data_IF_901945100954
#
_entry.id   IF_901945100954
#
_cell.length_a   1.000
_cell.length_b   1.000
_cell.length_c   1.000
_cell.angle_alpha   90.00
_cell.angle_beta   90.00
_cell.angle_gamma   90.00
#
_symmetry.space_group_name_H-M   'P 1'
#
loop_
_entity.id
_entity.type
_entity.pdbx_description
1 polymer ?
#
# COMPACT_ATOMS: atom_id res chain seq x y z
N UNK A 1 -10.43 -1.91 -13.74
CA UNK A 1 -10.13 -2.87 -14.34
C UNK A 1 -9.48 -4.53 -13.80
N UNK A 2 -9.36 -5.44 -13.87
CA UNK A 2 -8.76 -6.39 -12.81
C UNK A 2 -8.41 -7.58 -14.27
N UNK A 3 -7.31 -7.93 -14.10
CA UNK A 3 -6.33 -8.98 -14.90
C UNK A 3 -6.60 -9.68 -14.21
N UNK A 4 -7.62 -11.21 -14.89
CA UNK A 4 -7.97 -11.97 -14.17
C UNK A 4 -7.19 -13.31 -14.55
N UNK A 5 -6.25 -13.29 -15.59
CA UNK A 5 -5.23 -14.05 -16.31
C UNK A 5 -3.74 -14.38 -15.22
N UNK A 6 -4.25 -14.04 -14.12
CA UNK A 6 -3.05 -14.49 -13.50
C UNK A 6 -3.10 -16.12 -12.17
N UNK A 7 -1.94 -16.39 -12.23
CA UNK A 7 -1.90 -17.85 -11.62
C UNK A 7 -3.13 -17.95 -10.62
N UNK A 8 -2.99 -18.06 -9.84
CA UNK A 8 -4.25 -17.54 -8.77
C UNK A 8 -5.59 -17.39 -9.13
N UNK A 9 -6.22 -17.01 -10.22
CA UNK A 9 -7.41 -16.93 -10.74
C UNK A 9 -7.50 -18.19 -11.80
N UNK A 10 -6.79 -18.79 -12.26
CA UNK A 10 -6.78 -19.97 -13.38
C UNK A 10 -6.61 -21.67 -12.71
N UNK A 11 -8.30 -22.32 -13.56
CA UNK A 11 -8.40 -21.99 -14.30
C UNK A 11 -10.16 -21.35 -13.83
N UNK A 12 -10.12 -20.39 -14.29
CA UNK A 12 -11.47 -19.82 -13.91
C UNK A 12 -12.72 -20.19 -14.42
N UNK A 13 -13.13 -20.31 -13.61
CA UNK A 13 -14.58 -21.58 -13.27
C UNK A 13 -15.66 -20.79 -13.02
N UNK A 14 -15.33 -19.94 -11.75
CA UNK A 14 -16.51 -18.41 -11.74
C UNK A 14 -16.12 -17.47 -11.15
N UNK A 15 -15.81 -16.71 -11.98
CA UNK A 15 -14.90 -15.07 -11.54
C UNK A 15 -14.67 -14.55 -10.92
N UNK A 16 -16.03 -14.38 -10.27
CA UNK A 16 -16.75 -13.55 -8.85
C UNK A 16 -16.50 -14.53 -8.23
N UNK A 17 -16.36 -15.54 -7.82
CA UNK A 17 -15.81 -16.56 -6.65
C UNK A 17 -14.55 -16.47 -6.58
N UNK A 18 -14.09 -16.58 -7.46
CA UNK A 18 -12.29 -16.68 -7.96
C UNK A 18 -11.60 -16.06 -7.16
N UNK A 19 -11.92 -14.54 -7.51
CA UNK A 19 -11.52 -12.65 -7.60
C UNK A 19 -11.91 -12.89 -5.92
N UNK A 20 -12.94 -13.06 -5.37
CA UNK A 20 -13.33 -13.10 -3.82
C UNK A 20 -12.51 -13.65 -2.89
N UNK A 21 -12.19 -14.99 -3.40
CA UNK A 21 -11.27 -15.90 -2.62
C UNK A 21 -10.08 -15.66 -2.89
N UNK A 22 -9.78 -15.12 -3.92
CA UNK A 22 -8.18 -15.64 -4.31
C UNK A 22 -7.35 -14.16 -5.05
N UNK A 23 -8.28 -13.12 -5.04
CA UNK A 23 -8.03 -11.90 -6.24
C UNK A 23 -6.83 -11.24 -5.18
N UNK A 24 -6.00 -10.59 -5.81
CA UNK A 24 -4.79 -9.82 -4.89
C UNK A 24 -5.02 -8.37 -5.58
N UNK A 25 -4.50 -7.40 -4.54
CA UNK A 25 -4.33 -5.49 -5.12
C UNK A 25 -3.51 -5.67 -6.73
N UNK A 26 -2.72 -6.58 -6.45
CA UNK A 26 -1.54 -6.48 -7.98
C UNK A 26 -2.67 -7.10 -9.13
N UNK A 27 -3.92 -7.77 -8.84
CA UNK A 27 -4.31 -7.97 -9.92
C UNK A 27 -5.55 -6.60 -10.78
N UNK A 28 -5.26 -5.67 -9.78
CA UNK A 28 -5.88 -4.05 -10.41
C UNK A 28 -5.05 -3.62 -10.95
N UNK A 29 -5.57 -3.42 -12.41
CA UNK A 29 -4.76 -2.81 -13.91
C UNK A 29 -5.18 -1.00 -13.57
N UNK A 30 -6.47 -1.03 -13.82
CA UNK A 30 -6.88 0.53 -13.92
C UNK A 30 -8.01 0.50 -12.91
N UNK A 31 -8.46 2.23 -12.53
CA UNK A 31 -9.48 2.61 -11.77
C UNK A 31 -9.92 4.19 -12.23
N UNK A 32 -11.29 4.28 -12.41
CA UNK A 32 -11.53 5.47 -12.49
C UNK A 32 -12.58 5.73 -11.60
N UNK A 33 -12.25 7.07 -11.15
CA UNK A 33 -13.60 7.66 -10.50
C UNK A 33 -13.86 9.07 -11.05
N UNK A 34 -15.43 8.98 -11.14
CA UNK A 34 -15.76 10.41 -11.88
C UNK A 34 -15.45 10.70 -13.29
N UNK A 35 -15.76 9.72 -13.95
CA UNK A 35 -14.78 9.78 -15.35
C UNK A 35 -13.37 10.09 -15.46
N UNK A 36 -12.22 10.36 -14.77
CA UNK A 36 -11.32 10.10 -14.54
C UNK A 36 -10.56 9.24 -13.72
N UNK A 37 -9.59 9.04 -14.85
CA UNK A 37 -8.29 7.69 -14.64
C UNK A 37 -7.65 8.02 -13.11
N UNK A 38 -7.72 7.65 -11.96
CA UNK A 38 -6.75 7.88 -11.20
C UNK A 38 -5.65 6.50 -10.80
N UNK A 39 -5.89 4.92 -11.71
CA UNK A 39 -4.93 4.03 -11.93
C UNK A 39 -4.71 3.78 -13.22
N UNK A 40 -3.82 3.75 -14.03
CA UNK A 40 -4.01 3.01 -15.23
C UNK A 40 -2.79 2.62 -15.92
N UNK A 41 -2.64 1.18 -16.51
CA UNK A 41 -1.75 0.47 -17.02
C UNK A 41 -0.84 -0.11 -15.66
N UNK A 42 -2.03 -0.52 -14.17
CA UNK A 42 -1.02 -0.55 -12.99
C UNK A 42 -0.22 0.35 -12.54
N UNK A 43 -0.14 2.03 -12.76
CA UNK A 43 0.35 2.74 -12.30
C UNK A 43 -0.42 3.98 -11.46
N UNK A 44 -0.34 4.39 -10.57
CA UNK A 44 -1.10 5.77 -9.86
C UNK A 44 -0.55 7.20 -10.58
N UNK A 45 -1.55 7.73 -10.91
CA UNK A 45 -1.77 8.83 -11.76
C UNK A 45 -2.27 10.28 -11.21
N UNK A 46 -2.35 10.51 -9.56
CA UNK A 46 -2.95 11.30 -9.14
C UNK A 46 -1.71 11.52 -8.00
N UNK A 47 -1.30 11.00 -7.73
CA UNK A 47 0.45 10.70 -6.69
C UNK A 47 1.50 10.35 -7.18
N UNK A 48 2.99 10.72 -6.88
CA UNK A 48 3.91 10.22 -6.76
C UNK A 48 4.79 9.22 -5.55
N UNK A 49 4.68 7.83 -5.71
CA UNK A 49 4.40 6.92 -5.46
C UNK A 49 5.61 6.98 -4.14
N UNK A 50 6.50 7.08 -4.70
CA UNK A 50 8.44 7.10 -4.25
C UNK A 50 8.22 8.27 -3.35
N UNK A 51 7.91 9.85 -3.85
CA UNK A 51 7.79 10.71 -3.04
C UNK A 51 6.83 10.28 -1.65
N UNK A 52 5.10 10.04 -1.81
CA UNK A 52 4.39 9.78 -1.10
C UNK A 52 5.33 8.63 0.25
N UNK A 53 5.83 7.70 -0.11
CA UNK A 53 6.87 6.35 0.73
C UNK A 53 8.09 7.31 1.30
N UNK A 54 8.70 7.95 0.53
CA UNK A 54 9.06 8.93 1.72
C UNK A 54 9.01 9.67 2.85
N UNK A 55 8.07 10.17 2.47
CA UNK A 55 7.21 11.30 3.19
C UNK A 55 6.75 10.45 4.17
N UNK A 56 5.95 8.93 4.43
CA UNK A 56 5.37 8.37 4.97
C UNK A 56 6.57 8.33 5.75
N UNK A 57 7.93 7.55 6.05
CA UNK A 57 8.77 7.25 6.81
C UNK A 57 9.57 8.48 7.23
N UNK A 58 9.83 9.87 7.18
CA UNK A 58 9.60 10.84 7.71
C UNK A 58 8.50 11.35 8.96
N UNK A 59 7.18 11.14 8.40
CA UNK A 59 6.53 11.18 9.11
C UNK A 59 6.07 9.67 10.72
N UNK A 60 6.68 8.88 10.29
CA UNK A 60 6.73 7.71 10.50
C UNK A 60 7.85 8.03 12.41
N UNK A 61 9.57 8.59 11.34
CA UNK A 61 10.20 9.04 12.44
C UNK A 61 10.15 9.99 13.21
N UNK A 62 9.18 10.81 12.81
CA UNK A 62 8.86 12.49 13.82
C UNK A 62 7.82 11.40 14.66
N UNK A 63 7.02 10.39 14.56
CA UNK A 63 5.79 10.39 15.28
C UNK A 63 6.54 9.32 16.44
N UNK A 64 7.46 8.55 16.04
CA UNK A 64 8.16 7.77 16.89
C UNK A 64 8.64 8.29 17.80
N UNK A 65 9.30 9.15 17.46
CA UNK A 65 10.65 9.89 18.47
C UNK A 65 9.96 10.66 19.39
N UNK A 66 8.62 11.39 18.89
CA UNK A 66 7.94 11.92 20.13
C UNK A 66 7.60 11.31 21.07
N UNK A 67 6.78 9.67 20.25
CA UNK A 67 6.41 8.74 21.48
C UNK A 67 7.19 8.85 22.14
N UNK A 68 8.54 8.40 22.08
CA UNK A 68 9.80 7.91 23.40
C UNK A 68 9.89 8.93 23.88
N UNK A 69 9.99 10.73 23.27
CA UNK A 69 9.90 11.76 24.29
C UNK A 69 9.36 11.98 25.89
N UNK A 70 7.57 11.24 24.97
CA UNK A 70 6.55 11.31 25.92
C UNK A 70 6.77 10.15 26.97
N UNK A 71 7.44 9.13 26.53
CA UNK A 71 7.29 7.78 27.37
C UNK A 71 8.89 7.22 27.73
N UNK A 72 9.86 7.92 28.52
CA UNK A 72 11.00 7.87 28.40
C UNK A 72 11.38 5.98 29.07
N UNK A 73 10.57 5.92 30.13
CA UNK A 73 10.32 4.53 30.62
C UNK A 73 9.74 3.06 30.49
N UNK A 74 8.93 3.57 29.30
CA UNK A 74 8.45 2.44 28.74
C UNK A 74 9.51 1.84 27.76
N UNK A 75 9.75 0.38 27.88
CA UNK A 75 10.56 -0.58 27.01
C UNK A 75 9.81 -0.69 25.71
N UNK A 76 10.77 -0.66 24.64
CA UNK A 76 9.88 -0.75 23.26
C UNK A 76 10.58 -2.36 22.94
N UNK A 77 9.70 -3.28 22.32
CA UNK A 77 10.37 -4.65 22.04
C UNK A 77 11.42 -4.65 20.55
N UNK A 78 11.33 -3.86 19.95
CA UNK A 78 11.91 -3.35 18.44
C UNK A 78 13.21 -2.13 18.73
N UNK A 79 14.15 -2.24 17.52
CA UNK A 79 14.94 -1.35 17.14
C UNK A 79 14.37 -0.21 16.86
N UNK A 80 14.05 1.03 17.68
CA UNK A 80 13.72 2.22 16.81
C UNK A 80 14.39 2.61 16.09
N UNK A 81 13.99 3.04 14.48
CA UNK A 81 14.80 3.94 13.42
C UNK A 81 15.48 4.83 13.91
N UNK A 82 16.67 4.67 13.56
CA UNK A 82 17.79 5.93 13.80
C UNK A 82 17.18 7.15 13.97
N UNK A 83 18.16 8.27 14.86
CA UNK A 83 17.75 9.23 14.45
C UNK A 83 17.76 10.10 12.98
N UNK A 84 17.24 11.11 12.61
CA UNK A 84 16.64 11.36 11.61
C UNK A 84 17.65 11.09 10.18
N UNK A 85 17.23 11.23 9.23
CA UNK A 85 18.03 11.17 7.55
C UNK A 85 18.71 11.81 7.51
#
# INVERSE_FOLDING_TARGET
MVNVRKAHLVPTLRIVSAFVHNGMPSDITDVMVDGSWVLRDSKLLTIDEDDIIAKAEEIGHRAWNRLIAENPNVPFPINLPPGPL
#
